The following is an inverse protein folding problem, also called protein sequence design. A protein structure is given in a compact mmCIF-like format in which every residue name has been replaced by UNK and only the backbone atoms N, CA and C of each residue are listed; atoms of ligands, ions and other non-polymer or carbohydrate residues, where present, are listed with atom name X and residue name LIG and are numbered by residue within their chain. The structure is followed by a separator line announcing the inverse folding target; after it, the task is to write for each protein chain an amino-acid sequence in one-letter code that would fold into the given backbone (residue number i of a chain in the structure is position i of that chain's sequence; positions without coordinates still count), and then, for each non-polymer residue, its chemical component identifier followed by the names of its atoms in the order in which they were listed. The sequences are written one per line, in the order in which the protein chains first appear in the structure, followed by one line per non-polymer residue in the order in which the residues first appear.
data_IF_298451382598
#
_entry.id   IF_298451382598
#
_cell.length_a   1.000
_cell.length_b   1.000
_cell.length_c   1.000
_cell.angle_alpha   90.00
_cell.angle_beta   90.00
_cell.angle_gamma   90.00
#
_symmetry.space_group_name_H-M   'P 1'
#
loop_
_entity.id
_entity.type
_entity.pdbx_description
1 polymer ?
#
# COMPACT_ATOMS: atom_id res chain seq x y z
N UNK A 1 6.21 4.58 12.62
CA UNK A 1 6.09 5.26 14.05
C UNK A 1 4.70 4.63 14.60
N UNK A 2 3.69 4.11 14.60
CA UNK A 2 2.71 3.09 15.06
C UNK A 2 3.40 1.55 15.63
N UNK A 3 4.07 1.21 14.82
CA UNK A 3 4.65 -0.20 15.70
C UNK A 3 5.49 -0.34 16.73
N UNK A 4 6.39 1.10 16.54
CA UNK A 4 7.16 1.27 17.77
C UNK A 4 6.84 2.01 18.88
N UNK A 5 5.58 2.74 18.91
CA UNK A 5 4.25 3.17 20.00
C UNK A 5 3.81 2.04 20.72
N UNK A 6 3.30 1.10 19.67
CA UNK A 6 2.82 0.09 20.22
C UNK A 6 3.45 -0.81 20.92
N UNK A 7 4.82 -0.98 20.42
CA UNK A 7 5.60 -1.91 21.23
C UNK A 7 5.70 -1.75 22.33
N UNK A 8 6.03 -0.08 22.69
CA UNK A 8 7.09 0.81 23.60
C UNK A 8 5.34 0.18 24.68
N UNK A 9 3.97 0.77 24.53
CA UNK A 9 2.92 0.38 24.89
C UNK A 9 2.81 -0.91 25.88
N UNK A 10 3.22 -1.81 24.79
CA UNK A 10 2.90 -3.25 25.05
C UNK A 10 4.15 -3.15 26.59
N UNK A 11 5.02 -3.42 25.82
CA UNK A 11 6.51 -2.97 27.28
C UNK A 11 5.78 -2.24 28.32
N UNK A 12 5.03 -1.60 28.43
CA UNK A 12 4.89 -0.27 29.57
C UNK A 12 3.66 -1.43 30.76
N UNK A 13 2.35 -1.75 29.76
CA UNK A 13 1.79 -2.71 30.23
C UNK A 13 2.09 -3.81 30.91
N UNK A 14 3.54 -4.71 30.51
CA UNK A 14 3.73 -5.66 31.31
C UNK A 14 4.28 -5.64 32.42
N UNK A 15 5.36 -4.55 32.04
CA UNK A 15 5.90 -3.94 33.41
C UNK A 15 4.68 -3.69 34.52
N UNK A 16 4.32 -2.93 34.38
CA UNK A 16 2.45 -2.60 35.31
C UNK A 16 2.61 -3.57 35.48
N UNK A 17 1.85 -4.80 35.22
CA UNK A 17 1.48 -6.15 35.57
C UNK A 17 2.32 -6.86 35.98
N UNK A 18 3.50 -6.49 36.20
CA UNK A 18 4.91 -7.40 37.46
C UNK A 18 5.84 -8.67 36.16
N UNK A 19 4.80 -8.88 34.90
CA UNK A 19 5.37 -9.48 33.87
C UNK A 19 6.67 -9.20 33.20
N UNK A 20 7.54 -10.32 33.06
CA UNK A 20 9.18 -9.99 32.53
C UNK A 20 8.77 -10.70 31.05
N UNK A 21 8.96 -9.61 29.51
CA UNK A 21 8.69 -10.40 28.19
C UNK A 21 10.42 -10.71 28.18
N UNK A 22 10.53 -11.27 27.09
CA UNK A 22 11.68 -11.67 26.59
C UNK A 22 11.65 -10.68 24.97
N UNK A 23 13.40 -10.12 24.75
CA UNK A 23 14.32 -9.58 24.08
C UNK A 23 13.02 -10.00 22.54
N UNK A 24 12.76 -11.08 22.01
CA UNK A 24 12.00 -11.75 21.03
C UNK A 24 10.78 -12.02 20.94
N UNK A 25 10.31 -11.20 21.62
CA UNK A 25 8.88 -11.01 21.72
C UNK A 25 7.94 -10.03 20.94
N UNK A 26 7.00 -10.74 20.10
CA UNK A 26 6.38 -10.56 18.65
C UNK A 26 5.82 -8.97 18.80
N UNK A 27 6.05 -8.10 18.15
CA UNK A 27 5.39 -6.88 18.25
C UNK A 27 3.80 -6.95 18.36
N UNK A 28 3.01 -8.15 17.83
CA UNK A 28 1.89 -8.47 18.65
C UNK A 28 1.63 -9.24 19.16
N UNK A 29 1.88 -9.51 20.30
CA UNK A 29 1.73 -10.89 21.71
C UNK A 29 0.95 -10.23 22.25
N UNK A 30 0.48 -11.36 22.93
CA UNK A 30 -0.37 -11.19 24.92
C UNK A 30 0.60 -10.02 25.75
N UNK A 31 0.35 -10.16 26.90
CA UNK A 31 0.87 -9.34 28.08
C UNK A 31 2.36 -10.54 28.24
N UNK A 32 1.99 -11.06 28.53
CA UNK A 32 3.42 -11.78 28.70
C UNK A 32 4.49 -12.63 27.96
N UNK A 33 3.98 -11.59 26.18
CA UNK A 33 5.12 -11.49 25.40
C UNK A 33 5.05 -13.38 24.29
N UNK A 34 3.79 -13.78 24.79
CA UNK A 34 3.62 -15.10 23.58
C UNK A 34 2.66 -14.94 22.69
N UNK A 35 2.75 -15.41 21.78
CA UNK A 35 1.97 -15.43 20.44
C UNK A 35 0.83 -15.10 20.84
N UNK A 36 -0.27 -14.26 19.99
CA UNK A 36 -1.31 -13.90 20.03
C UNK A 36 -2.35 -15.25 18.97
N UNK A 37 -3.51 -16.07 19.73
CA UNK A 37 -4.36 -16.77 19.09
C UNK A 37 -4.42 -16.34 17.68
N UNK A 38 -4.26 -17.23 16.25
CA UNK A 38 -4.66 -16.85 15.27
C UNK A 38 -6.33 -15.90 15.13
N UNK A 39 -7.07 -16.79 15.88
CA UNK A 39 -8.41 -15.93 16.14
C UNK A 39 -8.75 -14.60 16.45
N UNK A 40 -7.99 -14.14 17.12
CA UNK A 40 -7.72 -13.13 18.60
C UNK A 40 -8.11 -11.58 17.60
N UNK A 41 -7.70 -11.56 16.55
CA UNK A 41 -7.25 -10.47 15.49
C UNK A 41 -8.51 -10.59 14.85
N UNK A 42 -9.27 -11.44 14.57
CA UNK A 42 -10.40 -11.59 13.90
C UNK A 42 -11.59 -11.42 15.20
N UNK A 43 -11.49 -11.44 16.30
CA UNK A 43 -12.54 -11.18 17.28
C UNK A 43 -12.45 -10.13 17.42
N UNK A 44 -11.54 -9.62 17.36
CA UNK A 44 -10.87 -7.89 17.72
C UNK A 44 -11.93 -6.89 16.49
N UNK A 45 -11.77 -7.80 15.34
CA UNK A 45 -12.71 -7.00 14.05
C UNK A 45 -13.60 -7.12 13.87
N UNK A 46 -14.62 -8.60 14.35
CA UNK A 46 -15.86 -8.66 14.77
C UNK A 46 -16.54 -7.31 15.52
N UNK A 47 -15.86 -7.30 16.57
CA UNK A 47 -16.08 -6.75 17.89
C UNK A 47 -15.99 -5.24 17.23
N UNK A 48 -15.19 -4.75 16.55
CA UNK A 48 -14.88 -3.45 15.90
C UNK A 48 -16.21 -3.34 14.78
N UNK A 49 -16.30 -3.86 13.74
CA UNK A 49 -17.34 -3.67 12.90
C UNK A 49 -18.84 -3.83 13.57
N UNK A 50 -19.32 -4.71 14.49
CA UNK A 50 -20.15 -4.45 15.33
C UNK A 50 -20.61 -3.00 15.59
N UNK A 51 -19.39 -2.45 16.56
CA UNK A 51 -19.49 -0.77 16.49
C UNK A 51 -20.04 -0.05 15.26
N UNK A 52 -19.68 0.09 13.79
CA UNK A 52 -19.88 0.99 13.22
C UNK A 52 -20.96 0.30 12.48
N UNK A 53 -21.58 -0.18 12.83
CA UNK A 53 -22.59 -1.11 12.10
C UNK A 53 -22.69 -1.74 10.87
N UNK A 54 -21.38 -1.77 10.09
CA UNK A 54 -20.67 -2.31 9.09
C UNK A 54 -20.56 -3.86 9.02
N UNK A 55 -20.95 -4.47 7.91
CA UNK A 55 -21.16 -5.77 7.78
C UNK A 55 -19.24 -6.25 6.82
N UNK A 56 -18.39 -6.04 7.84
CA UNK A 56 -17.17 -5.94 6.53
C UNK A 56 -15.99 -7.42 7.54
N UNK A 57 -15.70 -8.12 6.37
CA UNK A 57 -14.79 -9.25 7.01
C UNK A 57 -13.48 -8.69 7.22
N UNK A 58 -12.52 -9.19 8.03
CA UNK A 58 -11.18 -8.64 8.02
C UNK A 58 -10.45 -8.69 6.75
N UNK A 59 -10.35 -9.59 6.28
CA UNK A 59 -9.85 -9.84 4.67
C UNK A 59 -10.38 -8.70 3.70
N UNK A 60 -11.60 -8.18 4.13
CA UNK A 60 -12.33 -6.93 2.94
C UNK A 60 -11.86 -5.70 3.26
N UNK A 61 -10.63 -5.36 4.30
CA UNK A 61 -9.93 -4.58 4.66
C UNK A 61 -8.99 -4.52 3.87
N UNK A 62 -8.11 -5.33 3.29
CA UNK A 62 -7.20 -5.87 2.79
C UNK A 62 -7.43 -5.39 0.82
N UNK A 63 -8.94 -5.77 0.48
CA UNK A 63 -9.02 -5.71 -0.44
C UNK A 63 -9.38 -3.95 -0.89
N UNK A 64 -9.86 -3.20 0.42
CA UNK A 64 -10.04 -1.77 0.65
C UNK A 64 -8.60 -1.24 0.33
N UNK A 65 -7.54 -2.08 1.05
CA UNK A 65 -6.28 -1.04 0.67
C UNK A 65 -5.92 -1.12 -0.73
N UNK A 66 -5.74 -2.65 -1.41
CA UNK A 66 -5.49 -2.39 -3.08
C UNK A 66 -6.07 -1.80 -3.61
N UNK A 67 -7.41 -1.50 -3.57
CA UNK A 67 -8.35 -1.01 -3.97
C UNK A 67 -7.70 0.57 -4.71
N UNK A 68 -7.84 1.00 -3.25
CA UNK A 68 -7.64 2.34 -2.77
C UNK A 68 -6.01 2.92 -3.60
N UNK A 69 -5.07 1.62 -3.42
CA UNK A 69 -3.93 2.19 -3.94
C UNK A 69 -4.09 2.27 -5.73
N UNK A 70 -4.81 1.02 -6.21
CA UNK A 70 -4.94 0.93 -7.75
C UNK A 70 -6.05 2.66 -8.19
N UNK A 71 -6.67 3.24 -7.03
CA UNK A 71 -7.22 4.23 -7.33
C UNK A 71 -6.48 5.53 -7.39
N UNK A 72 -5.07 5.65 -6.65
CA UNK A 72 -4.00 6.18 -6.55
C UNK A 72 -2.76 6.30 -7.59
N UNK A 73 -3.57 5.33 -8.69
CA UNK A 73 -2.43 5.13 -9.91
C UNK A 73 -1.39 4.33 -9.31
N UNK A 74 -1.43 3.94 -8.32
CA UNK A 74 -0.20 3.03 -8.03
C UNK A 74 0.41 1.58 -8.61
N UNK A 75 1.03 1.49 -9.66
CA UNK A 75 1.08 0.47 -10.70
C UNK A 75 0.67 -0.90 -9.78
N UNK A 76 0.13 -2.12 -10.77
CA UNK A 76 -0.54 -3.34 -10.24
C UNK A 76 0.56 -3.92 -9.65
N UNK A 77 2.09 -3.97 -10.09
CA UNK A 77 3.37 -4.95 -9.82
C UNK A 77 3.33 -4.36 -8.64
N UNK A 78 3.92 -3.00 -7.77
CA UNK A 78 3.92 -2.52 -6.69
C UNK A 78 2.97 -3.16 -5.75
N UNK A 79 1.52 -3.11 -5.94
CA UNK A 79 0.43 -3.21 -5.49
C UNK A 79 0.81 -5.15 -5.00
N UNK A 80 0.71 -5.83 -6.13
CA UNK A 80 1.28 -7.37 -5.48
C UNK A 80 2.05 -7.51 -5.15
N UNK A 81 3.50 -6.83 -5.38
CA UNK A 81 4.26 -7.69 -4.18
C UNK A 81 3.95 -7.45 -2.80
N UNK A 82 3.47 -5.88 -2.58
CA UNK A 82 2.99 -5.66 -1.30
C UNK A 82 2.30 -6.31 -0.76
N UNK A 83 1.17 -6.82 -1.53
CA UNK A 83 -0.08 -7.52 -0.84
C UNK A 83 0.95 -9.13 -0.77
N UNK A 84 2.11 -9.44 -1.74
CA UNK A 84 2.73 -10.63 -1.43
C UNK A 84 1.80 -12.02 -2.11
N UNK A 85 0.54 -11.55 -3.07
CA UNK A 85 0.63 -12.46 -3.85
C UNK A 85 1.38 -12.90 -4.94
N UNK A 86 1.00 -14.25 -4.79
CA UNK A 86 2.05 -15.14 -5.88
C UNK A 86 1.82 -14.43 -7.76
N UNK A 87 1.14 -14.21 -7.63
CA UNK A 87 0.68 -13.63 -9.22
C UNK A 87 -0.16 -12.17 -9.62
N UNK A 88 0.36 -11.59 -10.84
CA UNK A 88 -0.11 -10.13 -10.88
C UNK A 88 -1.83 -10.45 -11.44
N UNK A 89 -1.87 -11.45 -11.96
CA UNK A 89 -2.95 -12.26 -12.98
C UNK A 89 -4.19 -11.85 -11.72
N UNK A 90 -3.73 -12.29 -10.53
CA UNK A 90 -4.88 -12.48 -9.28
C UNK A 90 -5.22 -10.79 -8.56
N UNK A 91 -4.18 -10.10 -8.48
CA UNK A 91 -4.41 -8.79 -8.31
C UNK A 91 -4.98 -8.23 -9.54
N UNK A 92 -4.36 -8.47 -11.19
CA UNK A 92 -5.75 -7.87 -12.01
C UNK A 92 -7.27 -8.44 -12.00
N UNK A 93 -7.38 -9.47 -11.78
CA UNK A 93 -8.53 -10.10 -11.49
C UNK A 93 -9.52 -9.38 -11.28
N UNK A 94 -8.86 -9.34 -9.56
CA UNK A 94 -9.85 -9.12 -8.39
C UNK A 94 -10.25 -7.06 -8.68
N UNK A 95 -9.10 -6.49 -9.26
CA UNK A 95 -9.53 -5.50 -9.07
C UNK A 95 -9.28 -4.51 -10.72
N UNK A 96 -9.31 -4.90 -11.67
CA UNK A 96 -9.86 -4.51 -12.98
C UNK A 96 -10.91 -3.63 -13.05
N UNK A 97 -12.29 -4.03 -12.11
CA UNK A 97 -13.36 -3.08 -12.36
C UNK A 97 -13.06 -1.41 -11.21
N UNK A 98 -12.05 -1.63 -10.47
CA UNK A 98 -11.68 -0.01 -10.23
C UNK A 98 -10.06 0.37 -11.10
N UNK A 99 -10.21 0.10 -12.26
CA UNK A 99 -9.10 0.54 -12.82
C UNK A 99 -9.81 1.17 -14.53
N UNK A 100 -11.31 1.62 -14.35
CA UNK A 100 -11.65 2.34 -15.48
C UNK A 100 -11.25 3.70 -15.07
N UNK A 101 -10.47 4.05 -16.51
CA UNK A 101 -10.18 5.59 -16.57
C UNK A 101 -8.53 5.43 -16.61
N UNK A 102 -8.10 4.16 -16.38
CA UNK A 102 -6.61 3.90 -16.11
C UNK A 102 -5.61 4.05 -17.68
N UNK A 103 -6.56 3.00 -18.65
CA UNK A 103 -6.20 3.40 -20.42
C UNK A 103 -6.17 4.78 -20.85
N UNK A 104 -7.03 5.58 -20.37
CA UNK A 104 -7.18 7.14 -20.55
C UNK A 104 -6.00 7.67 -20.34
N UNK A 105 -5.73 7.50 -19.07
CA UNK A 105 -5.02 8.16 -18.42
C UNK A 105 -3.23 7.88 -18.67
N UNK A 106 -2.97 6.38 -19.13
CA UNK A 106 -1.90 6.10 -19.71
C UNK A 106 -2.23 6.61 -20.88
N UNK A 107 -3.26 7.02 -22.17
CA UNK A 107 -3.25 7.57 -23.30
C UNK A 107 -2.70 9.13 -23.36
N UNK A 108 -2.98 9.98 -22.42
CA UNK A 108 -2.98 11.03 -22.14
C UNK A 108 -1.60 11.08 -21.49
N UNK A 109 -0.91 10.33 -20.55
CA UNK A 109 0.61 10.32 -20.46
C UNK A 109 1.59 10.22 -21.44
N UNK A 110 0.82 9.02 -22.41
CA UNK A 110 1.74 9.29 -23.49
C UNK A 110 1.49 10.08 -24.68
N UNK A 111 0.46 10.92 -25.04
CA UNK A 111 0.54 11.83 -25.96
C UNK A 111 1.30 13.21 -25.51
N UNK A 112 1.24 13.38 -23.59
CA UNK A 112 2.03 14.44 -23.55
C UNK A 112 3.78 14.03 -23.16
N UNK A 113 3.91 12.46 -23.35
CA UNK A 113 5.50 12.50 -23.69
C UNK A 113 5.78 12.74 -24.77
N UNK A 114 4.78 12.63 -25.83
CA UNK A 114 5.30 12.57 -27.09
C UNK A 114 5.66 14.37 -27.67
N UNK A 115 4.24 15.11 -26.90
CA UNK A 115 5.04 16.29 -27.25
C UNK A 115 6.28 17.02 -26.81
N UNK A 116 5.96 16.40 -25.16
CA UNK A 116 7.70 16.82 -24.86
C UNK A 116 8.70 16.39 -25.98
N UNK A 117 9.15 15.15 -26.12
CA UNK A 117 9.86 14.75 -27.10
C UNK A 117 10.57 15.40 -28.47
N UNK A 118 9.07 15.59 -28.65
CA UNK A 118 8.45 16.71 -30.20
C UNK A 118 9.27 17.97 -29.85
N UNK A 119 9.04 18.68 -28.84
CA UNK A 119 9.59 19.68 -28.58
C UNK A 119 10.76 19.99 -27.78
N UNK A 120 11.46 19.32 -27.38
CA UNK A 120 12.93 19.24 -27.43
C UNK A 120 13.85 18.73 -28.40
N UNK A 121 12.90 17.60 -28.67
CA UNK A 121 13.93 17.65 -30.54
C UNK A 121 13.78 18.90 -31.51
N UNK A 122 13.12 19.71 -31.43
CA UNK A 122 13.00 21.02 -32.05
C UNK A 122 13.96 22.19 -31.51
N UNK A 123 13.88 22.27 -30.30
CA UNK A 123 14.78 23.09 -29.29
C UNK A 123 16.78 22.58 -29.61
N UNK A 124 16.51 21.41 -29.99
CA UNK A 124 18.03 20.53 -29.80
C UNK A 124 18.51 21.04 -31.46
N UNK A 125 17.59 20.80 -32.21
CA UNK A 125 17.84 21.38 -33.88
C UNK A 125 17.90 23.13 -33.93
N UNK A 126 17.07 23.81 -33.27
CA UNK A 126 17.63 25.16 -33.51
C UNK A 126 18.56 25.79 -32.62
N UNK A 127 19.06 25.05 -31.74
CA UNK A 127 20.76 25.26 -30.67
C UNK A 127 22.12 24.85 -31.84
N UNK A 128 21.74 23.71 -32.60
CA UNK A 128 22.71 23.12 -33.24
C UNK A 128 23.01 24.32 -34.69
N UNK A 129 21.95 25.05 -34.85
CA UNK A 129 21.94 25.98 -36.38
C UNK A 129 22.64 27.06 -35.71
N UNK A 130 22.45 27.80 -34.64
CA UNK A 130 22.95 29.23 -33.87
C UNK A 130 24.10 28.77 -33.90
N UNK A 131 25.23 28.15 -33.59
CA UNK A 131 26.29 27.94 -33.66
C UNK A 131 27.62 27.85 -34.81
N UNK A 132 27.01 28.39 -35.81
CA UNK A 132 28.33 28.65 -37.39
C UNK A 132 28.30 29.60 -37.74
N UNK A 133 27.79 30.88 -37.40
CA UNK A 133 28.42 32.03 -38.00
C UNK A 133 28.47 33.13 -36.61
N UNK A 134 30.33 32.94 -36.74
CA UNK A 134 31.36 33.42 -35.85
C UNK A 134 32.30 33.39 -36.67
#
# INVERSE_FOLDING_TARGET
MMLREHREAQILNSKLMGLTRSEEALVFSTVDGSPLLPDTVTHAWVKLARRTGLKIRLHDARHTHASLMLKQNVRPKVVQERLGHATIATTLDIYSHVLPGMQEEAALQFDEGMVKARIEREIDSHKTAGSRSG
#
